data_IF_506685769648
#
_entry.id   IF_506685769648
#
_cell.length_a   1.000
_cell.length_b   1.000
_cell.length_c   1.000
_cell.angle_alpha   90.00
_cell.angle_beta   90.00
_cell.angle_gamma   90.00
#
_symmetry.space_group_name_H-M   'P 1'
#
loop_
_entity.id
_entity.type
_entity.pdbx_description
1 polymer ?
#
# COMPACT_ATOMS: atom_id res chain seq x y z
N UNK A 1 -0.57 -5.31 -7.16
CA UNK A 1 -1.60 -6.17 -6.95
C UNK A 1 -0.95 -7.08 -6.00
N UNK A 2 -0.42 -7.99 -6.62
CA UNK A 2 -0.19 -9.36 -5.95
C UNK A 2 0.46 -9.32 -4.70
N UNK A 3 1.80 -8.54 -4.54
CA UNK A 3 2.68 -8.11 -3.34
C UNK A 3 1.88 -7.49 -2.53
N UNK A 4 0.64 -6.65 -2.55
CA UNK A 4 -0.29 -5.93 -1.44
C UNK A 4 -1.07 -7.22 -0.93
N UNK A 5 -1.40 -7.99 -1.59
CA UNK A 5 -2.03 -9.56 -0.78
C UNK A 5 -1.14 -10.29 0.04
N UNK A 6 0.40 -10.58 -0.34
CA UNK A 6 1.03 -10.66 -0.05
C UNK A 6 1.71 -10.37 1.36
N UNK A 7 1.78 -8.63 1.74
CA UNK A 7 1.88 -8.00 2.85
C UNK A 7 0.64 -8.28 3.85
N UNK A 8 -0.46 -7.83 3.29
CA UNK A 8 -1.87 -8.30 4.14
C UNK A 8 -2.00 -10.00 4.41
N UNK A 9 -1.53 -11.01 3.65
CA UNK A 9 -1.89 -12.47 4.49
C UNK A 9 -0.34 -12.60 5.35
N UNK A 10 0.56 -11.82 5.55
CA UNK A 10 1.94 -11.85 6.05
C UNK A 10 2.39 -13.24 5.79
N UNK A 11 2.74 -13.22 4.03
CA UNK A 11 3.35 -14.98 3.20
C UNK A 11 4.21 -15.16 3.95
N UNK A 12 4.18 -16.44 4.59
CA UNK A 12 5.58 -17.01 4.96
C UNK A 12 6.33 -16.75 6.76
N UNK A 13 5.27 -15.88 7.21
CA UNK A 13 5.65 -15.06 8.09
C UNK A 13 6.65 -15.87 9.16
N UNK A 14 6.23 -17.53 9.44
CA UNK A 14 6.57 -18.22 9.96
C UNK A 14 8.19 -18.48 9.93
N UNK A 15 8.24 -17.78 9.02
CA UNK A 15 9.76 -18.33 8.08
C UNK A 15 10.80 -17.25 8.26
N UNK A 16 11.96 -17.03 8.34
CA UNK A 16 12.78 -15.90 7.91
C UNK A 16 13.00 -15.53 6.82
N UNK A 17 12.85 -16.43 5.71
CA UNK A 17 12.46 -15.76 4.56
C UNK A 17 11.14 -15.32 4.43
N UNK A 18 9.93 -15.70 4.66
CA UNK A 18 8.96 -14.96 4.60
C UNK A 18 9.33 -13.68 5.01
N UNK A 19 9.70 -13.15 6.40
CA UNK A 19 10.51 -11.91 6.17
C UNK A 19 10.82 -10.64 5.46
N UNK A 20 12.09 -11.20 4.68
CA UNK A 20 13.13 -10.57 3.94
C UNK A 20 12.15 -11.03 2.99
N UNK A 21 11.06 -11.48 2.28
CA UNK A 21 10.11 -11.18 0.88
C UNK A 21 9.37 -10.42 1.27
N UNK A 22 8.36 -10.37 2.45
CA UNK A 22 7.61 -9.21 2.95
C UNK A 22 8.21 -7.58 2.73
N UNK A 23 9.20 -7.49 3.74
CA UNK A 23 10.44 -6.60 3.40
C UNK A 23 10.72 -5.64 2.11
N UNK A 24 11.62 -6.82 1.46
CA UNK A 24 12.45 -6.46 0.14
C UNK A 24 11.92 -6.10 -1.11
N UNK A 25 10.73 -6.85 -0.92
CA UNK A 25 9.57 -7.18 -2.31
C UNK A 25 8.52 -6.64 -2.05
N UNK A 26 7.33 -7.37 -1.49
CA UNK A 26 6.00 -7.58 -1.16
C UNK A 26 5.38 -5.44 -0.82
N UNK A 27 6.81 -4.85 0.51
CA UNK A 27 6.41 -3.35 0.95
C UNK A 27 6.92 -2.63 0.01
N UNK A 28 7.18 -2.99 -1.43
CA UNK A 28 7.87 -2.05 -2.37
C UNK A 28 6.61 -1.13 -3.34
N UNK A 29 5.51 -2.50 -2.86
CA UNK A 29 4.34 -2.50 -3.93
C UNK A 29 3.84 -0.85 -3.61
N UNK A 30 3.41 -0.41 -2.11
CA UNK A 30 2.69 0.94 -1.83
C UNK A 30 3.42 1.81 -2.73
N UNK A 31 4.55 2.03 -2.56
CA UNK A 31 5.92 3.17 -2.87
C UNK A 31 5.51 3.20 -4.09
N UNK A 32 6.05 2.32 -4.77
CA UNK A 32 5.73 2.08 -6.15
C UNK A 32 4.48 2.60 -6.94
N UNK A 33 3.15 2.52 -6.44
CA UNK A 33 1.97 2.48 -6.83
C UNK A 33 1.92 4.39 -6.50
N UNK A 34 2.61 4.77 -5.40
CA UNK A 34 2.08 6.21 -5.46
C UNK A 34 3.33 6.67 -5.99
N UNK A 35 4.32 6.82 -6.51
CA UNK A 35 5.18 7.31 -7.45
C UNK A 35 4.00 6.97 -8.77
N UNK A 36 3.75 6.27 -9.22
CA UNK A 36 3.03 6.08 -10.53
C UNK A 36 2.42 7.28 -10.93
N UNK A 37 0.93 6.87 -9.66
CA UNK A 37 0.16 8.16 -9.07
C UNK A 37 0.44 9.55 -9.39
N UNK A 38 1.54 9.89 -8.91
CA UNK A 38 2.22 11.09 -8.88
C UNK A 38 2.78 11.41 -10.49
N UNK A 39 3.49 10.52 -10.94
CA UNK A 39 4.03 10.62 -12.41
C UNK A 39 2.86 10.54 -13.33
N UNK A 40 1.82 9.91 -13.30
CA UNK A 40 0.50 10.14 -14.40
C UNK A 40 -0.44 11.17 -14.05
N UNK A 41 -0.47 12.01 -12.70
CA UNK A 41 -0.81 13.08 -12.27
C UNK A 41 -0.33 14.27 -13.28
N UNK A 42 1.05 14.30 -12.88
CA UNK A 42 1.86 15.75 -13.12
C UNK A 42 1.89 15.34 -15.19
N UNK A 43 1.89 14.07 -15.51
CA UNK A 43 1.63 13.95 -17.25
C UNK A 43 0.09 14.56 -17.25
N UNK A 44 -0.63 13.72 -16.83
CA UNK A 44 -1.91 14.74 -17.57
C UNK A 44 -2.29 15.96 -17.40
N UNK A 45 -1.79 16.63 -16.23
CA UNK A 45 -2.36 17.86 -16.45
C UNK A 45 -1.39 18.75 -17.46
N UNK A 46 -0.17 18.43 -17.77
CA UNK A 46 0.53 19.27 -19.30
C UNK A 46 -0.06 18.56 -20.22
N UNK A 47 -0.77 17.14 -20.37
CA UNK A 47 -1.52 16.91 -21.55
C UNK A 47 -3.20 17.90 -22.08
N UNK A 48 -3.66 18.78 -21.07
CA UNK A 48 -4.66 19.53 -20.85
C UNK A 48 -6.05 18.65 -20.51
N UNK A 49 -5.51 17.19 -20.73
CA UNK A 49 -6.83 16.15 -20.54
C UNK A 49 -7.26 16.33 -19.38
N UNK A 50 -6.42 16.96 -18.06
CA UNK A 50 -6.91 16.07 -16.70
C UNK A 50 -7.91 17.63 -15.82
N UNK A 51 -9.03 16.91 -16.22
CA UNK A 51 -9.61 17.69 -15.03
C UNK A 51 -9.92 17.29 -13.48
N UNK A 52 -8.48 17.63 -12.85
CA UNK A 52 -8.32 17.46 -11.98
C UNK A 52 -9.18 17.52 -10.33
N UNK A 53 -10.70 17.97 -11.00
CA UNK A 53 -11.18 18.71 -9.80
C UNK A 53 -11.83 17.22 -10.30
N UNK A 54 -12.74 16.59 -11.31
CA UNK A 54 -13.08 15.01 -11.54
C UNK A 54 -12.07 14.14 -11.37
N UNK A 55 -11.18 14.11 -11.38
CA UNK A 55 -10.21 13.16 -10.39
C UNK A 55 -10.40 12.93 -9.00
N UNK A 56 -10.43 14.11 -8.57
CA UNK A 56 -10.48 14.15 -7.16
C UNK A 56 -12.03 13.87 -6.46
N UNK A 57 -13.23 14.02 -7.27
CA UNK A 57 -14.41 13.43 -7.43
C UNK A 57 -14.78 12.33 -7.25
N UNK A 58 -13.84 11.60 -7.80
CA UNK A 58 -13.66 10.20 -8.65
C UNK A 58 -13.03 9.57 -7.22
N UNK A 59 -12.18 9.84 -6.69
CA UNK A 59 -11.13 9.91 -5.52
C UNK A 59 -11.78 9.32 -4.33
N UNK A 60 -12.61 10.51 -3.78
CA UNK A 60 -13.65 10.94 -2.85
C UNK A 60 -14.66 9.69 -3.29
N UNK A 61 -15.93 9.52 -3.96
CA UNK A 61 -16.19 8.76 -3.60
C UNK A 61 -15.72 6.89 -3.44
N UNK A 62 -14.51 6.83 -4.69
CA UNK A 62 -14.25 5.41 -4.20
C UNK A 62 -13.81 5.53 -2.29
N UNK A 63 -12.97 6.62 -2.11
CA UNK A 63 -12.83 6.49 -0.50
C UNK A 63 -14.07 6.28 0.14
N UNK A 64 -15.24 6.84 0.23
CA UNK A 64 -16.14 7.03 1.23
C UNK A 64 -16.69 5.21 0.86
N UNK A 65 -16.64 4.78 -0.54
CA UNK A 65 -17.34 3.67 -0.85
C UNK A 65 -16.93 2.27 -0.29
N UNK A 66 -15.70 2.68 -0.29
CA UNK A 66 -15.09 1.61 0.19
C UNK A 66 -14.47 1.38 1.54
N UNK A 67 -14.45 2.62 2.08
CA UNK A 67 -14.44 2.46 3.90
C UNK A 67 -15.57 2.17 3.88
N UNK A 68 -16.80 2.41 3.83
CA UNK A 68 -18.34 2.07 4.26
C UNK A 68 -18.20 0.57 4.57
N UNK A 69 -18.30 0.34 3.19
CA UNK A 69 -18.05 -1.01 2.60
C UNK A 69 -17.18 -2.39 3.55
N UNK A 70 -16.20 -1.51 3.58
CA UNK A 70 -14.86 -2.46 4.88
C UNK A 70 -15.48 -2.44 5.77
N UNK A 71 -15.81 -1.38 6.48
CA UNK A 71 -16.19 -0.78 7.77
C UNK A 71 -17.18 -2.01 8.10
N UNK A 72 -18.64 -2.04 7.28
CA UNK A 72 -19.56 -2.67 7.34
C UNK A 72 -19.08 -4.75 7.46
N UNK A 73 -17.93 -5.15 6.54
CA UNK A 73 -18.00 -6.29 5.89
C UNK A 73 -17.36 -6.57 7.41
N UNK A 74 -16.13 -5.47 8.05
CA UNK A 74 -15.70 -5.98 9.14
C UNK A 74 -16.17 -6.40 10.85
N UNK A 75 -17.33 -5.15 10.74
CA UNK A 75 -18.39 -5.67 11.18
C UNK A 75 -19.43 -6.60 11.66
N UNK A 76 -19.58 -7.35 10.74
CA UNK A 76 -20.02 -8.49 10.08
C UNK A 76 -19.38 -9.75 10.13
N UNK A 77 -18.04 -9.96 9.81
CA UNK A 77 -17.23 -11.07 9.25
C UNK A 77 -16.11 -11.12 10.39
N UNK A 78 -16.05 -10.08 11.36
CA UNK A 78 -14.87 -9.88 12.77
C UNK A 78 -15.39 -10.04 13.84
N UNK A 79 -16.02 -8.78 14.07
CA UNK A 79 -16.73 -8.43 15.38
C UNK A 79 -17.32 -8.93 16.41
N UNK A 80 -18.83 -9.74 15.41
CA UNK A 80 -19.97 -10.38 16.00
C UNK A 80 -20.74 -9.64 16.91
N UNK A 81 -20.41 -8.73 17.40
CA UNK A 81 -21.25 -7.83 18.42
C UNK A 81 -20.93 -6.71 18.07
N UNK A 82 -22.34 -6.32 17.37
CA UNK A 82 -22.84 -5.36 16.93
C UNK A 82 -22.79 -3.72 18.14
N UNK A 83 -21.86 -3.52 18.28
CA UNK A 83 -21.69 -2.18 19.27
C UNK A 83 -21.68 -0.66 18.51
N UNK A 84 -22.49 -0.02 18.57
CA UNK A 84 -22.61 1.46 18.24
C UNK A 84 -21.56 2.47 18.26
N UNK A 85 -20.83 1.88 19.24
CA UNK A 85 -19.84 3.28 19.60
C UNK A 85 -18.41 2.62 18.84
N UNK A 86 -18.18 1.34 18.30
CA UNK A 86 -17.27 1.19 17.76
C UNK A 86 -17.77 1.53 16.17
N UNK A 87 -18.72 1.57 15.86
CA UNK A 87 -19.31 1.79 14.61
C UNK A 87 -19.20 3.28 14.08
N UNK A 88 -19.04 4.26 15.09
CA UNK A 88 -19.20 5.44 15.69
C UNK A 88 -17.90 5.84 15.48
N UNK A 89 -16.93 5.15 16.13
CA UNK A 89 -15.38 5.52 15.90
C UNK A 89 -14.96 5.10 14.42
N UNK A 90 -15.21 4.23 14.16
CA UNK A 90 -15.33 3.31 12.10
C UNK A 90 -14.97 4.34 11.60
N UNK A 91 -16.54 5.44 11.58
CA UNK A 91 -17.14 6.31 10.97
C UNK A 91 -16.20 7.92 10.83
N UNK A 92 -16.05 7.77 11.93
CA UNK A 92 -14.83 9.10 12.36
C UNK A 92 -13.46 8.86 11.85
N UNK A 93 -13.27 7.90 12.16
CA UNK A 93 -11.70 6.99 11.32
C UNK A 93 -11.75 7.01 9.89
N UNK A 94 -12.88 7.10 9.16
CA UNK A 94 -12.88 7.19 7.74
C UNK A 94 -13.02 9.00 7.49
N UNK A 95 -13.68 9.70 8.10
CA UNK A 95 -13.32 11.44 7.87
C UNK A 95 -12.01 11.73 8.18
N UNK A 96 -11.33 11.15 9.54
CA UNK A 96 -9.94 11.68 9.23
C UNK A 96 -9.41 11.24 9.04
N UNK A 97 -9.33 10.59 7.77
CA UNK A 97 -8.52 9.63 6.98
C UNK A 97 -7.47 8.87 7.56
N UNK A 98 -7.83 8.52 9.52
CA UNK A 98 -7.14 8.06 9.92
C UNK A 98 -7.69 6.01 9.71
N UNK A 99 -8.10 5.93 9.15
CA UNK A 99 -8.70 4.66 9.06
C UNK A 99 -7.82 3.40 8.60
N UNK A 100 -8.03 2.37 9.42
CA UNK A 100 -7.14 1.33 9.79
C UNK A 100 -6.93 0.33 8.58
N UNK A 101 -7.98 0.58 7.75
CA UNK A 101 -8.11 -0.59 6.59
C UNK A 101 -7.27 0.12 5.84
N UNK A 102 -7.07 -0.82 4.19
CA UNK A 102 -6.30 -0.55 3.27
C UNK A 102 -6.69 0.50 2.43
N UNK A 103 -7.85 1.06 2.79
CA UNK A 103 -8.23 2.75 2.39
C UNK A 103 -7.19 4.00 2.65
N UNK A 104 -6.36 3.69 3.42
CA UNK A 104 -5.72 5.12 4.24
C UNK A 104 -4.34 5.41 2.90
N UNK A 105 -4.39 4.04 1.76
CA UNK A 105 -3.99 4.62 0.71
C UNK A 105 -4.67 5.42 -0.26
N UNK A 106 -6.07 5.51 -0.16
CA UNK A 106 -6.97 6.38 -1.09
C UNK A 106 -6.88 7.59 -0.24
N UNK A 107 -6.85 7.55 1.17
CA UNK A 107 -6.63 8.96 1.90
C UNK A 107 -5.53 9.80 1.34
N UNK A 108 -4.53 9.09 1.53
CA UNK A 108 -3.09 10.15 0.97
C UNK A 108 -3.09 10.36 -0.38
N UNK A 109 -3.33 9.34 -1.56
CA UNK A 109 -3.88 10.06 -2.85
C UNK A 109 -5.07 11.32 -2.94
N UNK A 110 -6.25 11.19 -1.80
CA UNK A 110 -6.76 12.17 -1.95
C UNK A 110 -6.16 13.67 -1.15
N UNK A 111 -5.33 13.45 -0.40
CA UNK A 111 -4.68 14.54 -0.05
C UNK A 111 -3.36 15.12 -0.72
N UNK A 112 -3.22 14.73 -1.40
CA UNK A 112 -1.97 14.92 -2.08
C UNK A 112 -2.86 15.32 -3.56
N UNK A 113 -3.46 14.75 -3.99
CA UNK A 113 -4.65 14.79 -5.07
C UNK A 113 -5.39 16.43 -5.02
N UNK A 114 -5.06 16.77 -3.92
CA UNK A 114 -6.32 18.62 -3.56
C UNK A 114 -4.96 19.29 -3.50
N UNK A 115 -3.65 18.95 -2.71
CA UNK A 115 -2.51 20.13 -2.82
C UNK A 115 -2.20 20.11 -4.06
N UNK A 116 -1.84 19.07 -4.74
CA UNK A 116 -2.02 19.39 -6.72
C UNK A 116 -3.21 20.31 -7.25
N UNK A 117 -4.33 19.93 -6.66
CA UNK A 117 -5.71 21.01 -7.37
C UNK A 117 -5.35 22.53 -7.09
N UNK A 118 -5.21 22.70 -5.50
CA UNK A 118 -5.44 24.17 -5.08
C UNK A 118 -4.45 24.52 -4.91
N UNK A 119 -2.85 24.22 -4.73
CA UNK A 119 -1.25 24.55 -4.82
C UNK A 119 -1.01 24.65 -6.19
N UNK A 120 -1.37 25.98 -6.76
CA UNK A 120 -0.77 25.98 -8.52
C UNK A 120 0.97 26.62 -8.46
N UNK A 121 1.59 27.09 -7.41
CA UNK A 121 2.77 27.31 -7.31
C UNK A 121 3.64 26.21 -7.12
N UNK A 122 4.35 25.60 -8.05
CA UNK A 122 5.62 25.30 -8.20
C UNK A 122 7.12 25.17 -7.02
N UNK A 123 6.76 26.55 -6.42
CA UNK A 123 7.94 26.53 -5.29
C UNK A 123 7.37 26.00 -3.95
N UNK A 124 5.51 26.23 -3.35
CA UNK A 124 4.78 25.68 -2.45
C UNK A 124 4.89 24.26 -2.61
N UNK A 125 4.75 23.67 -3.77
CA UNK A 125 4.82 22.46 -3.79
C UNK A 125 6.04 21.20 -3.15
N UNK A 126 7.05 22.03 -4.01
CA UNK A 126 8.93 22.13 -3.65
C UNK A 126 8.35 21.75 -2.32
N UNK A 127 8.02 22.77 -1.15
CA UNK A 127 8.78 23.07 0.26
C UNK A 127 7.61 22.07 1.07
N UNK A 128 6.60 21.70 0.75
CA UNK A 128 5.56 20.27 0.79
C UNK A 128 6.40 18.83 0.41
N UNK A 129 6.72 19.04 -0.05
CA UNK A 129 7.74 17.92 -0.70
C UNK A 129 8.35 17.55 0.55
N UNK A 130 9.79 18.38 0.71
CA UNK A 130 10.45 18.64 1.49
C UNK A 130 10.20 18.41 3.14
N UNK A 131 8.86 18.85 3.64
CA UNK A 131 8.15 18.57 4.33
C UNK A 131 8.28 17.04 4.74
N UNK A 132 7.26 16.81 3.58
CA UNK A 132 7.53 15.26 3.58
C UNK A 132 8.13 13.68 3.72
N UNK A 133 9.96 14.79 3.08
CA UNK A 133 10.84 14.08 3.33
C UNK A 133 11.11 13.92 4.83
N UNK A 134 11.10 14.91 5.39
CA UNK A 134 11.25 15.03 7.11
C UNK A 134 10.03 14.37 7.30
N UNK A 135 8.75 14.16 7.19
CA UNK A 135 8.19 13.57 7.91
C UNK A 135 8.32 12.29 7.75
N UNK A 136 9.14 11.62 6.22
CA UNK A 136 9.31 10.09 6.75
C UNK A 136 10.32 9.42 7.61
N UNK A 137 11.45 11.05 7.43
CA UNK A 137 12.59 10.57 8.60
C UNK A 137 12.50 10.54 10.15
N UNK A 138 11.85 11.69 10.50
CA UNK A 138 10.89 11.40 11.45
C UNK A 138 10.04 10.20 11.85
N UNK A 139 9.58 9.62 10.97
CA UNK A 139 8.75 8.60 11.21
C UNK A 139 9.97 7.69 11.25
N UNK A 140 10.29 7.24 10.65
CA UNK A 140 11.58 6.05 10.64
C UNK A 140 11.82 5.95 12.07
N UNK A 141 12.35 7.35 12.91
CA UNK A 141 12.90 7.08 14.37
C UNK A 141 11.67 6.57 15.41
N UNK A 142 10.80 6.68 14.83
CA UNK A 142 9.71 6.43 16.38
C UNK A 142 8.76 4.90 16.04
N UNK A 143 9.71 3.79 14.47
CA UNK A 143 8.83 3.08 13.88
C UNK A 143 9.39 2.49 14.03
N UNK A 144 10.33 1.86 12.81
CA UNK A 144 11.73 0.70 12.35
C UNK A 144 12.55 1.12 13.09
N UNK A 145 13.14 2.31 13.48
CA UNK A 145 14.36 2.66 14.10
C UNK A 145 13.99 2.68 15.90
N UNK A 146 13.10 2.50 16.47
CA UNK A 146 12.41 2.97 17.64
C UNK A 146 13.41 2.38 18.71
N UNK A 147 13.67 1.47 18.46
CA UNK A 147 14.35 0.62 19.52
C UNK A 147 15.82 0.92 19.19
N UNK A 148 16.95 1.48 18.21
CA UNK A 148 18.05 2.28 18.60
C UNK A 148 18.08 3.07 20.21
N UNK A 149 16.92 4.03 19.86
CA UNK A 149 16.65 5.37 20.96
C UNK A 149 16.47 4.20 22.66
N UNK A 150 15.86 2.97 22.34
CA UNK A 150 15.69 2.55 23.60
C UNK A 150 16.92 2.16 24.76
N UNK A 151 16.84 2.60 25.53
CA UNK A 151 17.89 2.85 26.77
C UNK A 151 18.59 4.49 26.62
N UNK A 152 18.24 5.35 25.90
CA UNK A 152 18.84 6.59 25.69
C UNK A 152 18.34 7.71 26.06
N UNK A 153 18.94 8.63 25.99
CA UNK A 153 17.75 9.83 26.51
C UNK A 153 17.02 10.46 25.49
N UNK A 154 17.16 9.75 24.37
CA UNK A 154 15.99 10.16 23.28
C UNK A 154 14.53 9.66 23.06
N UNK A 155 14.89 8.31 24.15
CA UNK A 155 13.82 7.51 24.31
C UNK A 155 12.11 7.79 24.93
N UNK A 156 11.94 8.96 25.59
CA UNK A 156 10.99 9.80 26.16
C UNK A 156 10.34 9.92 24.74
N UNK A 157 11.31 11.61 24.20
CA UNK A 157 11.00 12.12 23.10
C UNK A 157 9.97 10.74 22.07
N UNK A 158 11.09 9.98 21.56
CA UNK A 158 10.52 9.16 20.72
C UNK A 158 9.57 8.40 21.15
N UNK A 159 9.06 8.08 22.18
CA UNK A 159 7.71 7.16 22.90
C UNK A 159 6.82 8.46 22.18
N UNK A 160 7.04 9.70 22.63
CA UNK A 160 6.13 10.58 22.47
C UNK A 160 5.35 11.00 20.83
N UNK A 161 6.53 11.06 20.11
CA UNK A 161 6.30 11.22 18.74
C UNK A 161 5.31 9.89 18.09
N UNK A 162 5.85 8.81 18.89
CA UNK A 162 4.94 7.62 18.48
C UNK A 162 3.51 7.67 19.14
N UNK A 163 3.38 8.02 19.90
CA UNK A 163 2.05 8.09 20.51
C UNK A 163 1.43 9.54 20.00
N UNK A 164 1.68 10.24 19.37
CA UNK A 164 1.21 11.55 18.36
C UNK A 164 1.09 10.77 17.83
N UNK A 165 1.65 10.44 16.60
CA UNK A 165 1.14 9.95 15.10
C UNK A 165 1.06 8.67 15.11
N UNK A 166 1.02 7.36 16.07
CA UNK A 166 0.07 6.55 15.90
C UNK A 166 -0.81 6.24 14.72
N UNK A 167 -1.95 7.01 14.97
CA UNK A 167 -2.75 7.07 14.36
C UNK A 167 -2.79 7.86 12.34
N UNK A 168 -1.12 8.29 11.98
CA UNK A 168 -1.34 9.00 11.14
C UNK A 168 -0.07 8.76 10.52
N UNK A 169 0.39 7.59 10.87
CA UNK A 169 2.01 7.25 10.91
C UNK A 169 2.18 6.48 9.25
N UNK A 170 1.20 5.85 8.84
CA UNK A 170 0.90 5.92 7.14
C UNK A 170 1.29 7.21 6.31
N UNK A 171 0.20 8.13 6.70
CA UNK A 171 0.37 9.33 5.58
C UNK A 171 1.76 9.72 5.96
N UNK A 172 2.39 10.47 7.17
CA UNK A 172 3.72 10.13 6.93
C UNK A 172 4.97 9.79 6.46
N UNK A 173 4.39 8.42 6.71
CA UNK A 173 5.64 7.53 5.65
C UNK A 173 5.21 7.87 4.19
N UNK A 174 4.05 8.20 3.74
CA UNK A 174 3.58 7.64 2.37
C UNK A 174 3.49 8.84 1.36
N UNK A 175 2.85 10.17 1.87
CA UNK A 175 2.92 11.45 1.33
C UNK A 175 3.75 11.75 0.57
N UNK A 176 5.41 11.65 1.00
CA UNK A 176 6.32 11.77 -0.38
C UNK A 176 6.47 10.94 -1.48
N UNK A 177 6.10 10.33 -1.72
CA UNK A 177 5.98 9.34 -2.59
C UNK A 177 5.52 9.31 -3.97
N UNK A 178 4.13 10.22 -3.81
CA UNK A 178 3.62 10.53 -4.99
C UNK A 178 4.24 12.34 -5.24
N UNK A 179 4.74 13.28 -4.33
CA UNK A 179 5.58 14.18 -4.76
C UNK A 179 6.68 13.25 -5.55
N UNK A 180 7.60 13.01 -5.42
CA UNK A 180 8.58 11.95 -6.19
C UNK A 180 7.94 11.77 -7.59
N UNK A 181 6.86 11.32 -7.25
CA UNK A 181 6.46 10.69 -8.80
C UNK A 181 6.08 11.67 -10.17
N UNK A 182 5.69 12.70 -9.17
CA UNK A 182 5.04 13.95 -9.93
C UNK A 182 6.23 14.72 -10.25
N UNK A 183 7.51 15.29 -9.25
CA UNK A 183 8.49 15.63 -9.40
C UNK A 183 9.64 14.86 -10.68
N UNK A 184 9.45 13.62 -10.48
CA UNK A 184 10.04 13.18 -11.69
C UNK A 184 10.27 13.31 -12.86
N UNK A 185 8.65 13.85 -13.20
CA UNK A 185 7.28 14.30 -14.24
C UNK A 185 8.23 15.23 -14.61
N UNK A 186 7.81 15.94 -13.80
CA UNK A 186 8.85 17.93 -13.94
C UNK A 186 10.10 18.04 -14.13
N UNK A 187 11.00 17.42 -13.79
CA UNK A 187 12.32 17.38 -13.31
C UNK A 187 13.23 16.79 -14.72
N UNK A 188 12.06 15.87 -15.77
CA UNK A 188 12.47 14.78 -17.29
C UNK A 188 13.76 14.17 -16.04
N UNK A 189 13.43 13.49 -14.91
CA UNK A 189 14.47 12.27 -14.50
C UNK A 189 14.93 11.71 -15.11
N UNK A 190 14.32 11.00 -15.74
CA UNK A 190 14.75 9.77 -16.53
C UNK A 190 15.38 10.33 -17.74
N UNK A 191 15.95 11.13 -17.86
CA UNK A 191 16.50 11.49 -19.13
C UNK A 191 17.99 11.65 -18.84
N UNK A 192 18.21 11.70 -17.58
CA UNK A 192 19.54 12.06 -17.09
C UNK A 192 20.54 10.51 -16.74
N UNK A 193 20.27 9.81 -16.35
CA UNK A 193 21.08 8.77 -16.68
C UNK A 193 20.72 7.51 -17.51
N UNK A 194 22.09 6.72 -17.76
CA UNK A 194 21.99 5.45 -18.59
C UNK A 194 20.88 4.63 -17.73
N UNK A 195 21.23 3.52 -18.54
CA UNK A 195 20.30 2.43 -18.16
C UNK A 195 21.32 1.50 -17.57
N UNK A 196 22.44 1.49 -17.63
CA UNK A 196 24.05 1.43 -17.02
C UNK A 196 23.76 1.33 -15.52
N UNK A 197 23.74 2.53 -15.28
CA UNK A 197 23.50 3.95 -14.47
C UNK A 197 22.30 3.26 -13.48
N UNK A 198 20.98 3.21 -13.78
CA UNK A 198 19.93 3.03 -12.92
C UNK A 198 20.42 1.26 -12.59
N UNK A 199 20.76 0.65 -13.52
CA UNK A 199 21.06 -1.11 -13.03
C UNK A 199 21.92 -0.87 -11.78
N UNK A 200 22.92 -0.19 -11.85
CA UNK A 200 23.90 -0.04 -10.48
C UNK A 200 23.21 -0.01 -9.92
N UNK A 201 22.40 1.25 -9.38
CA UNK A 201 21.99 2.04 -8.32
C UNK A 201 20.88 1.31 -8.01
N UNK A 202 20.22 0.44 -8.29
CA UNK A 202 18.90 -0.34 -7.86
C UNK A 202 19.56 -1.69 -7.86
N UNK A 203 20.75 -2.08 -7.84
CA UNK A 203 21.12 -3.02 -7.29
C UNK A 203 22.14 -2.89 -6.31
N UNK A 204 22.62 -2.10 -5.71
CA UNK A 204 23.14 -0.93 -4.89
C UNK A 204 22.20 -0.84 -3.83
N UNK A 205 21.18 -0.17 -4.03
CA UNK A 205 20.31 0.17 -3.27
C UNK A 205 19.30 -1.06 -2.75
N UNK A 206 18.85 -2.20 -2.92
CA UNK A 206 18.87 -3.75 -2.97
C UNK A 206 19.55 -3.89 -2.04
N UNK A 207 20.88 -4.31 -2.20
CA UNK A 207 21.67 -4.93 -1.40
C UNK A 207 21.39 -3.98 -0.06
N UNK A 208 22.14 -2.83 -0.18
CA UNK A 208 21.50 -1.77 1.47
C UNK A 208 20.23 -2.74 2.05
N UNK A 209 19.33 -2.32 1.55
CA UNK A 209 18.28 -2.87 1.84
C UNK A 209 18.27 -3.91 2.36
N UNK A 210 18.65 -4.81 1.55
CA UNK A 210 19.13 -6.19 2.48
C UNK A 210 19.53 -6.02 3.63
N UNK A 211 20.86 -5.59 3.96
CA UNK A 211 21.49 -5.07 5.12
C UNK A 211 20.92 -4.54 5.41
N UNK A 212 20.17 -3.72 5.61
CA UNK A 212 19.39 -2.80 6.63
C UNK A 212 18.51 -3.57 7.49
N UNK A 213 17.50 -4.69 6.59
CA UNK A 213 16.39 -5.33 6.55
C UNK A 213 17.15 -6.63 7.56
N UNK A 214 18.08 -7.02 7.39
CA UNK A 214 19.03 -8.25 7.97
C UNK A 214 19.41 -7.86 9.64
N UNK A 215 20.54 -6.72 9.87
CA UNK A 215 20.29 -5.58 11.36
C UNK A 215 18.78 -5.78 12.21
N UNK A 216 18.14 -5.30 11.11
CA UNK A 216 16.39 -5.11 12.24
C UNK A 216 16.05 -6.43 12.55
N UNK A 217 16.23 -7.08 11.30
CA UNK A 217 15.35 -8.82 12.08
C UNK A 217 15.26 -8.85 13.34
N UNK A 218 15.63 -9.22 13.88
CA UNK A 218 15.43 -9.88 15.80
C UNK A 218 14.47 -8.80 16.13
N UNK A 219 15.06 -7.33 15.69
CA UNK A 219 14.08 -6.47 16.76
C UNK A 219 12.86 -6.13 15.81
N UNK A 220 12.67 -6.28 14.64
CA UNK A 220 11.17 -6.44 13.86
C UNK A 220 10.61 -7.71 14.44
N UNK A 221 10.84 -8.68 15.25
CA UNK A 221 10.61 -9.65 15.49
C UNK A 221 9.74 -9.55 16.64
N UNK A 222 10.27 -8.48 17.16
CA UNK A 222 10.02 -8.74 19.28
C UNK A 222 8.62 -7.22 18.95
N UNK A 223 8.87 -6.63 18.34
CA UNK A 223 8.09 -5.55 17.91
C UNK A 223 6.97 -4.75 16.95
N UNK A 224 7.14 -5.79 16.18
CA UNK A 224 5.86 -6.12 14.51
C UNK A 224 6.41 -5.03 14.05
N UNK A 225 6.96 -4.02 13.69
CA UNK A 225 7.27 -2.73 13.53
C UNK A 225 8.23 -2.75 11.98
N UNK A 226 8.13 -3.07 11.21
CA UNK A 226 9.18 -3.19 10.18
C UNK A 226 8.25 -2.64 8.89
N UNK A 227 7.82 -1.59 8.87
CA UNK A 227 7.61 -0.99 7.71
C UNK A 227 7.95 -0.50 6.71
N UNK A 228 8.84 0.58 7.29
CA UNK A 228 9.92 1.23 6.38
C UNK A 228 10.97 1.45 6.52
N UNK A 229 11.87 1.55 5.33
CA UNK A 229 13.17 1.43 5.43
C UNK A 229 13.85 2.59 4.54
N UNK A 230 15.26 2.93 5.36
CA UNK A 230 15.82 4.51 4.73
C UNK A 230 16.07 4.06 2.93
N UNK A 231 16.40 2.78 2.65
CA UNK A 231 17.57 2.51 1.29
C UNK A 231 15.39 2.16 0.26
N UNK A 232 14.51 1.77 0.66
CA UNK A 232 13.16 1.54 0.68
C UNK A 232 12.83 2.99 -1.10
N UNK A 233 13.10 4.07 -0.54
CA UNK A 233 12.69 5.33 -1.47
C UNK A 233 13.47 5.09 -2.37
N UNK A 234 14.66 5.33 -2.50
CA UNK A 234 15.92 5.48 -3.00
C UNK A 234 15.11 3.97 -4.90
N UNK A 235 15.32 2.54 -3.82
CA UNK A 235 15.04 1.54 -4.44
C UNK A 235 13.97 2.00 -5.60
N UNK A 236 12.84 1.93 -4.64
CA UNK A 236 11.79 2.14 -5.27
C UNK A 236 11.33 3.00 -6.95
N UNK A 237 12.55 4.55 -6.15
CA UNK A 237 12.57 5.41 -7.71
C UNK A 237 13.03 4.62 -8.66
N UNK A 238 14.36 4.16 -8.24
CA UNK A 238 15.28 3.28 -9.71
C UNK A 238 14.53 2.10 -10.30
N UNK A 239 13.43 1.70 -9.37
CA UNK A 239 12.61 0.33 -10.38
C UNK A 239 11.57 1.30 -11.14
N UNK A 240 10.98 2.28 -10.74
CA UNK A 240 10.15 2.69 -11.78
C UNK A 240 11.03 3.59 -12.36
N UNK A 241 12.24 4.02 -12.42
CA UNK A 241 12.68 4.79 -13.10
C UNK A 241 13.04 3.66 -14.64
N UNK A 242 13.83 2.67 -13.89
CA UNK A 242 13.90 1.71 -15.10
C UNK A 242 12.71 1.09 -16.04
N UNK A 243 11.89 0.49 -15.12
CA UNK A 243 10.80 -0.28 -15.40
C UNK A 243 9.90 0.84 -16.70
N UNK A 244 9.88 1.92 -15.88
CA UNK A 244 9.05 3.51 -17.07
C UNK A 244 10.38 3.27 -18.76
N UNK A 245 10.92 2.70 -18.61
CA UNK A 245 11.82 2.51 -20.13
C UNK A 245 11.63 1.72 -21.23
N UNK A 246 11.37 0.74 -20.16
CA UNK A 246 11.25 -0.53 -20.93
C UNK A 246 10.30 -0.55 -21.85
N UNK A 247 10.23 -0.45 -22.93
CA UNK A 247 9.39 -0.82 -23.80
C UNK A 247 9.02 -2.04 -24.78
N UNK A 248 8.28 -2.56 -23.16
CA UNK A 248 7.78 -3.97 -23.58
C UNK A 248 6.15 -3.89 -24.37
N UNK A 249 6.61 -4.33 -25.65
CA UNK A 249 5.35 -4.52 -26.78
C UNK A 249 4.26 -5.72 -25.46
N UNK A 250 3.91 -5.40 -25.01
CA UNK A 250 2.96 -7.10 -24.25
C UNK A 250 2.01 -7.52 -25.47
N UNK A 251 1.44 -7.90 -25.94
CA UNK A 251 0.58 -8.17 -26.58
C UNK A 251 -0.62 -8.55 -25.91
N UNK A 252 -0.81 -8.37 -25.02
CA UNK A 252 -2.03 -8.20 -23.56
C UNK A 252 -2.54 -6.98 -23.91
N UNK A 253 -4.14 -6.93 -23.47
CA UNK A 253 -4.82 -6.05 -23.60
C UNK A 253 -4.34 -5.44 -22.14
N UNK A 254 -3.70 -3.86 -22.15
CA UNK A 254 -3.22 -3.66 -21.30
C UNK A 254 -4.63 -2.52 -20.01
N UNK A 255 -5.59 -2.28 -21.08
CA UNK A 255 -6.59 -2.14 -20.46
C UNK A 255 -7.81 -2.99 -19.39
N UNK A 256 -7.27 -4.70 -19.51
CA UNK A 256 -7.71 -5.93 -19.45
C UNK A 256 -6.63 -6.11 -17.66
N UNK A 257 -5.23 -5.72 -18.00
CA UNK A 257 -4.22 -6.04 -16.63
C UNK A 257 -4.52 -4.81 -15.66
N UNK A 258 -5.12 -3.22 -16.34
CA UNK A 258 -5.25 -2.65 -15.18
C UNK A 258 -6.57 -2.50 -14.41
N UNK A 259 -7.57 -3.37 -14.96
CA UNK A 259 -8.62 -3.72 -14.63
C UNK A 259 -8.32 -4.97 -13.45
N UNK A 260 -7.38 -5.66 -13.74
CA UNK A 260 -7.40 -6.64 -12.88
C UNK A 260 -6.55 -6.49 -12.00
N UNK A 261 -5.76 -5.75 -12.08
CA UNK A 261 -5.17 -5.26 -10.69
C UNK A 261 -5.83 -4.42 -9.88
N UNK A 262 -6.57 -3.18 -10.41
CA UNK A 262 -7.92 -2.50 -9.58
C UNK A 262 -8.54 -3.61 -8.72
N UNK A 263 -8.80 -4.68 -9.46
CA UNK A 263 -9.79 -5.26 -8.53
C UNK A 263 -9.42 -5.83 -7.59
N UNK A 264 -8.10 -6.80 -7.96
CA UNK A 264 -7.28 -7.55 -6.91
C UNK A 264 -7.00 -6.63 -5.66
N UNK A 265 -6.90 -5.06 -6.14
CA UNK A 265 -6.60 -4.53 -4.87
C UNK A 265 -7.71 -4.16 -4.01
N UNK A 266 -9.03 -3.81 -4.74
CA UNK A 266 -9.88 -3.03 -3.86
C UNK A 266 -10.93 -4.44 -3.22
N UNK A 267 -10.44 -6.06 -4.12
CA UNK A 267 -11.38 -6.90 -3.36
C UNK A 267 -10.63 -7.94 -2.46
N UNK A 268 -9.16 -8.20 -2.62
CA UNK A 268 -8.34 -8.72 -1.34
C UNK A 268 -8.72 -9.04 0.20
N UNK A 269 -8.90 -7.66 0.64
CA UNK A 269 -9.22 -7.69 1.93
C UNK A 269 -10.89 -8.08 2.10
N UNK A 270 -11.69 -8.21 1.28
CA UNK A 270 -13.22 -9.07 1.90
C UNK A 270 -12.63 -10.54 1.94
N UNK A 271 -12.19 -10.83 1.31
CA UNK A 271 -11.42 -12.57 1.24
C UNK A 271 -10.41 -12.74 2.63
N UNK A 272 -9.73 -11.87 2.68
CA UNK A 272 -9.00 -11.77 4.39
C UNK A 272 -9.93 -11.69 5.19
N UNK A 273 -11.21 -11.04 5.28
CA UNK A 273 -12.06 -11.14 6.42
C UNK A 273 -12.81 -12.53 6.36
N UNK A 274 -13.19 -12.90 4.82
CA UNK A 274 -14.07 -14.20 5.01
C UNK A 274 -13.05 -15.34 5.43
N UNK A 275 -11.55 -15.26 5.07
CA UNK A 275 -10.52 -16.48 5.64
C UNK A 275 -10.97 -16.37 6.79
N UNK A 276 -10.56 -15.10 7.86
CA UNK A 276 -10.79 -15.69 9.76
C UNK A 276 -11.93 -15.98 10.02
N UNK A 277 -13.21 -15.56 9.25
CA UNK A 277 -14.70 -16.13 9.25
C UNK A 277 -14.78 -17.42 9.69
N UNK A 278 -13.98 -17.56 8.46
CA UNK A 278 -14.17 -19.24 8.07
C UNK A 278 -13.36 -19.93 9.13
N UNK A 279 -11.74 -19.78 9.61
CA UNK A 279 -11.08 -20.32 10.09
C UNK A 279 -11.66 -20.11 11.44
N UNK A 280 -12.37 -19.21 12.09
CA UNK A 280 -12.73 -19.24 13.36
C UNK A 280 -14.07 -20.14 13.80
N UNK A 281 -15.02 -20.68 12.38
CA UNK A 281 -16.20 -21.20 12.41
C UNK A 281 -15.43 -22.57 12.65
N UNK A 282 -14.32 -23.18 11.68
CA UNK A 282 -13.67 -24.24 11.64
C UNK A 282 -12.88 -24.66 12.92
N UNK A 283 -12.36 -23.61 13.79
CA UNK A 283 -11.77 -23.60 14.76
C UNK A 283 -12.35 -24.31 16.08
N UNK A 284 -13.71 -23.73 15.95
CA UNK A 284 -14.69 -23.43 17.36
C UNK A 284 -15.97 -25.06 17.17
N UNK A 285 -15.68 -25.53 15.65
CA UNK A 285 -15.92 -27.35 15.42
C UNK A 285 -14.87 -28.10 15.67
N UNK A 286 -13.72 -28.05 15.53
CA UNK A 286 -13.04 -29.41 15.45
C UNK A 286 -11.67 -29.13 16.98
N UNK A 287 -12.48 -28.39 17.51
CA UNK A 287 -11.55 -28.09 19.20
C UNK A 287 -11.31 -29.53 19.90
N UNK A 288 -11.86 -31.07 19.39
CA UNK A 288 -11.99 -32.76 19.61
C UNK A 288 -10.52 -32.87 19.29
N UNK A 289 -9.84 -32.88 18.14
CA UNK A 289 -8.64 -33.57 18.06
C UNK A 289 -7.55 -33.22 17.54
N UNK A 290 -6.92 -33.58 18.32
CA UNK A 290 -4.86 -33.23 18.29
C UNK A 290 -4.22 -33.41 16.67
N UNK A 291 -5.15 -33.33 15.56
CA UNK A 291 -4.61 -33.64 14.30
C UNK A 291 -3.95 -32.16 13.84
N UNK A 292 -4.69 -30.93 14.55
CA UNK A 292 -4.69 -29.36 13.58
C UNK A 292 -3.78 -28.62 13.63
N UNK A 293 -2.72 -29.14 15.06
CA UNK A 293 -1.69 -28.21 15.20
C UNK A 293 -0.58 -28.78 13.73
N UNK A 294 -0.81 -29.59 12.92
CA UNK A 294 0.26 -29.10 11.87
C UNK A 294 -0.18 -28.36 10.94
N UNK A 295 -1.22 -28.33 10.51
CA UNK A 295 -1.56 -27.37 10.11
C UNK A 295 -1.93 -25.91 10.22
N UNK A 296 -1.73 -25.52 11.42
CA UNK A 296 -1.85 -24.26 11.56
C UNK A 296 -0.32 -23.56 11.43
N UNK A 297 0.41 -24.44 11.40
CA UNK A 297 2.31 -23.59 11.08
C UNK A 297 2.26 -23.12 9.37
N UNK A 298 1.13 -23.52 8.25
CA UNK A 298 1.07 -22.62 7.19
C UNK A 298 -0.07 -22.07 6.83
N UNK A 299 -0.45 -21.48 8.27
CA UNK A 299 -1.67 -20.60 8.37
C UNK A 299 -1.89 -19.46 6.77
N UNK A 300 -0.69 -18.91 7.43
CA UNK A 300 0.45 -17.61 6.55
C UNK A 300 -0.08 -17.87 4.83
N UNK A 301 0.67 -18.92 4.41
CA UNK A 301 0.70 -19.56 3.36
C UNK A 301 -0.42 -20.06 2.63
N UNK A 302 -1.20 -20.18 3.38
CA UNK A 302 -2.71 -21.00 2.90
C UNK A 302 -3.85 -19.79 2.63
N UNK A 303 -3.57 -18.96 3.79
CA UNK A 303 -4.11 -17.06 3.63
C UNK A 303 -4.03 -16.65 2.45
N UNK A 304 -2.60 -16.90 1.80
CA UNK A 304 -2.37 -16.21 0.69
C UNK A 304 -2.51 -16.87 -0.22
N UNK A 305 -2.56 -18.16 -0.22
CA UNK A 305 -2.94 -18.88 -1.61
C UNK A 305 -4.69 -18.83 -1.76
N UNK A 306 -5.56 -18.70 -0.97
CA UNK A 306 -6.37 -18.89 -0.91
C UNK A 306 -7.20 -17.15 -1.17
N UNK A 307 -6.82 -16.14 -0.68
CA UNK A 307 -7.29 -14.82 -0.83
C UNK A 307 -6.46 -14.08 -2.42
N UNK A 308 -5.84 -14.74 -2.93
CA UNK A 308 -5.38 -14.59 -3.95
C UNK A 308 -5.56 -15.58 -5.13
N UNK A 309 -6.07 -16.74 -5.28
CA UNK A 309 -7.11 -17.23 -5.97
C UNK A 309 -8.51 -16.98 -6.01
N UNK A 310 -9.16 -16.63 -5.20
CA UNK A 310 -10.33 -16.13 -5.36
C UNK A 310 -10.84 -14.60 -5.43
N UNK A 311 -9.66 -13.94 -5.41
CA UNK A 311 -9.46 -12.39 -5.70
C UNK A 311 -9.67 -12.52 -7.21
N UNK A 312 -8.50 -13.51 -7.63
CA UNK A 312 -8.37 -13.72 -9.39
C UNK A 312 -9.27 -13.96 -9.58
N UNK A 313 -10.04 -14.88 -9.29
CA UNK A 313 -11.36 -15.55 -9.78
C UNK A 313 -12.56 -14.56 -10.12
N UNK A 314 -12.67 -13.86 -8.96
CA UNK A 314 -13.95 -12.57 -9.31
C UNK A 314 -13.44 -11.68 -9.81
N UNK A 315 -11.72 -11.28 -9.92
CA UNK A 315 -11.46 -10.25 -10.49
C UNK A 315 -11.07 -11.02 -12.35
N UNK A 316 -11.43 -11.78 -12.62
CA UNK A 316 -11.51 -11.74 -13.97
C UNK A 316 -12.99 -12.10 -14.50
N UNK A 317 -13.87 -12.43 -13.62
CA UNK A 317 -14.92 -12.58 -13.75
C UNK A 317 -15.44 -10.94 -14.01
N UNK A 318 -15.51 -9.72 -13.56
CA UNK A 318 -15.62 -8.51 -13.17
C UNK A 318 -14.92 -7.95 -14.24
N UNK A 319 -13.97 -8.76 -15.00
CA UNK A 319 -12.76 -7.63 -16.11
C UNK A 319 -13.94 -8.28 -17.68
N UNK A 320 -14.51 -9.43 -17.26
CA UNK A 320 -15.30 -10.04 -18.62
C UNK A 320 -16.46 -9.30 -18.83
N UNK A 321 -17.28 -9.41 -17.53
CA UNK A 321 -18.71 -8.26 -17.98
C UNK A 321 -18.35 -7.04 -18.63
N UNK A 322 -17.72 -5.87 -18.34
CA UNK A 322 -17.47 -4.75 -18.95
C UNK A 322 -17.01 -5.04 -20.41
N UNK A 323 -17.02 -6.18 -21.13
CA UNK A 323 -17.16 -6.22 -22.54
C UNK A 323 -18.29 -6.25 -22.93
N UNK A 324 -18.55 -7.30 -22.74
CA UNK A 324 -20.76 -7.12 -22.45
C UNK A 324 -21.48 -5.67 -22.46
N UNK A 325 -21.52 -5.21 -21.99
CA UNK A 325 -21.92 -3.82 -21.68
C UNK A 325 -21.80 -3.05 -22.50
N UNK A 326 -20.56 -3.13 -22.84
CA UNK A 326 -19.93 -2.25 -24.49
C UNK A 326 -20.01 -2.39 -25.33
N UNK A 327 -20.46 -3.77 -25.73
CA UNK A 327 -20.94 -4.20 -26.58
C UNK A 327 -22.37 -4.22 -27.14
N UNK A 328 -23.35 -4.35 -26.18
CA UNK A 328 -24.67 -3.75 -26.04
C UNK A 328 -25.27 -2.49 -26.16
N UNK A 329 -24.28 -1.74 -26.12
CA UNK A 329 -24.74 -0.21 -26.37
C UNK A 329 -24.30 0.57 -27.44
N UNK A 330 -24.24 0.07 -28.06
CA UNK A 330 -23.76 0.35 -29.80
C UNK A 330 -24.47 -0.47 -30.68
N UNK A 331 -25.53 -0.87 -30.28
CA UNK A 331 -27.01 -1.63 -31.08
C UNK A 331 -28.03 -0.94 -30.62
N UNK A 332 -27.75 0.58 -30.89
CA UNK A 332 -29.28 1.47 -30.28
C UNK A 332 -29.14 2.72 -30.73
#
# INVERSE_FOLDING_TARGET
>A
AICVIGIHTQFLSEYKIGYYINTNIYRLAVPFFFICNGYFLAKNNDTSQGNNRNRLIKIIKKYIFWCLLYTLIYNIFVVWDFNYSNLIQDIIHVFTLTSTNIMWYLGVLLVFTLLICYIKDDRKLKIIFYISIIGYLVGLSFTTYKYVFVGTNYEIFINFLDKLFTSNRYFLFTIMYPFIGYFMYKCNFFNKLTNFKLLLILITSQVLLLIETGLFYNYSLVYNEYDYFIFTPILVVFLFSLLSRLNVKLKINSLRFRNLSKYLFFYHYIFIYLFHFLDRISYSQIYGTNSIISWIREKSFRMFVYVLLSTLVLSLFLSKRKKVVKRSGFNG
#
